data_IF_703965018040
#
_entry.id   IF_703965018040
#
_cell.length_a   1.000
_cell.length_b   1.000
_cell.length_c   1.000
_cell.angle_alpha   90.00
_cell.angle_beta   90.00
_cell.angle_gamma   90.00
#
_symmetry.space_group_name_H-M   'P 1'
#
loop_
_entity.id
_entity.type
_entity.pdbx_description
1 polymer ?
#
# COMPACT_ATOMS: atom_id res chain seq x y z
N UNK A 1 0.52 -4.64 -8.02
CA UNK A 1 0.88 -4.75 -9.04
C UNK A 1 -0.25 -4.92 -9.98
N UNK A 2 -0.49 -6.49 -9.49
CA UNK A 2 -1.89 -7.11 -10.14
C UNK A 2 -2.76 -6.23 -10.32
N UNK A 3 -3.33 -5.52 -8.99
CA UNK A 3 -4.42 -5.01 -8.66
C UNK A 3 -4.85 -3.60 -9.83
N UNK A 4 -3.15 -2.74 -9.91
CA UNK A 4 -3.31 -1.48 -11.19
C UNK A 4 -3.53 -1.88 -12.28
N UNK A 5 -2.81 -3.44 -12.69
CA UNK A 5 -2.91 -3.69 -13.97
C UNK A 5 -3.99 -4.08 -14.74
N UNK A 6 -4.67 -5.28 -13.39
CA UNK A 6 -5.67 -6.25 -14.14
C UNK A 6 -6.95 -5.53 -13.26
N UNK A 7 -6.77 -5.48 -12.31
CA UNK A 7 -7.65 -4.82 -10.92
C UNK A 7 -8.87 -4.40 -11.41
N UNK A 8 -8.14 -2.85 -11.37
CA UNK A 8 -8.84 -1.90 -11.53
C UNK A 8 -9.68 -1.68 -12.71
N UNK A 9 -8.52 -1.44 -14.23
CA UNK A 9 -9.30 -2.20 -15.16
C UNK A 9 -10.38 -2.56 -15.22
N UNK A 10 -9.99 -3.84 -15.08
CA UNK A 10 -11.47 -4.67 -15.33
C UNK A 10 -12.96 -4.28 -14.07
N UNK A 11 -12.80 -3.71 -13.13
CA UNK A 11 -13.68 -3.01 -12.17
C UNK A 11 -13.98 -2.00 -12.78
N UNK A 12 -13.35 -1.13 -13.54
CA UNK A 12 -14.03 0.05 -14.56
C UNK A 12 -15.13 -0.53 -15.45
N UNK A 13 -14.52 -1.62 -16.46
CA UNK A 13 -15.92 -2.05 -16.47
C UNK A 13 -17.20 -2.93 -16.13
N UNK A 14 -17.49 -3.30 -15.48
CA UNK A 14 -18.33 -3.48 -14.53
C UNK A 14 -18.89 -2.99 -14.50
N UNK A 15 -20.70 -2.80 -14.50
CA UNK A 15 -21.88 -2.05 -13.88
C UNK A 15 -21.18 -1.51 -11.98
N UNK A 16 -21.45 -0.27 -11.91
CA UNK A 16 -20.87 0.37 -11.01
C UNK A 16 -21.32 -0.04 -9.15
N UNK A 17 -22.82 -0.85 -9.47
CA UNK A 17 -22.60 -1.23 -8.03
C UNK A 17 -22.04 -2.54 -7.97
N UNK A 18 -22.00 -3.55 -8.72
CA UNK A 18 -21.21 -4.62 -8.98
C UNK A 18 -19.30 -4.27 -8.03
N UNK A 19 -19.11 -3.30 -9.37
CA UNK A 19 -17.73 -2.85 -8.59
C UNK A 19 -17.60 -2.29 -7.47
N UNK A 20 -18.51 -1.17 -6.84
CA UNK A 20 -18.35 -0.71 -5.36
C UNK A 20 -18.83 -2.07 -4.28
N UNK A 21 -19.31 -3.04 -4.60
CA UNK A 21 -19.84 -3.60 -3.70
C UNK A 21 -18.66 -4.87 -3.50
N UNK A 22 -17.80 -5.26 -4.68
CA UNK A 22 -16.47 -6.38 -4.85
C UNK A 22 -15.42 -5.93 -4.31
N UNK A 23 -15.44 -4.32 -4.73
CA UNK A 23 -14.15 -2.83 -3.69
C UNK A 23 -14.87 -3.12 -2.33
N UNK A 24 -15.76 -2.84 -2.21
CA UNK A 24 -15.89 -2.52 -0.44
C UNK A 24 -15.56 -3.93 0.34
N UNK A 25 -16.12 -5.64 -0.23
CA UNK A 25 -15.84 -6.96 -0.03
C UNK A 25 -13.88 -6.92 0.29
N UNK A 26 -13.56 -6.57 -1.13
CA UNK A 26 -12.05 -6.20 -0.54
C UNK A 26 -11.63 -5.75 0.21
N UNK A 27 -11.81 -4.28 0.76
CA UNK A 27 -11.27 -3.78 1.68
C UNK A 27 -11.92 -4.48 3.10
N UNK A 28 -13.01 -4.67 3.38
CA UNK A 28 -13.49 -5.77 4.16
C UNK A 28 -12.16 -6.31 4.95
N UNK A 29 -11.49 -7.18 4.04
CA UNK A 29 -10.75 -8.25 4.35
C UNK A 29 -9.50 -7.65 4.10
N UNK A 30 -9.31 -7.02 3.19
CA UNK A 30 -8.07 -6.20 3.52
C UNK A 30 -7.32 -5.41 4.27
N UNK A 31 -8.47 -4.51 4.88
CA UNK A 31 -8.38 -3.46 5.91
C UNK A 31 -8.49 -4.57 7.36
N UNK A 32 -8.12 -5.41 7.28
CA UNK A 32 -8.85 -6.61 8.55
C UNK A 32 -7.09 -6.93 8.74
N UNK A 33 -6.08 -7.70 7.50
CA UNK A 33 -5.73 -8.39 7.57
C UNK A 33 -4.41 -7.98 6.78
N UNK A 34 -4.32 -7.00 6.16
CA UNK A 34 -3.28 -6.18 5.65
C UNK A 34 -2.17 -5.10 6.26
N UNK A 35 -2.83 -4.56 7.95
CA UNK A 35 -2.04 -3.75 8.73
C UNK A 35 -1.62 -4.48 9.30
N UNK A 36 -1.06 -6.06 9.61
CA UNK A 36 -0.33 -7.24 10.55
C UNK A 36 0.67 -6.64 9.58
N UNK A 37 0.98 -7.32 8.01
CA UNK A 37 1.88 -7.02 7.07
C UNK A 37 2.90 -6.07 6.92
N UNK A 38 1.77 -4.80 7.30
CA UNK A 38 2.63 -3.55 7.36
C UNK A 38 2.92 -3.01 8.51
N UNK A 39 2.62 -3.99 9.51
CA UNK A 39 3.25 -3.22 11.01
C UNK A 39 4.93 -4.24 11.33
N UNK A 40 4.77 -5.17 10.65
CA UNK A 40 5.90 -6.03 10.73
C UNK A 40 6.98 -5.42 9.36
N UNK A 41 6.56 -4.99 8.49
CA UNK A 41 7.56 -4.67 7.04
C UNK A 41 8.30 -3.41 8.17
N UNK A 42 7.36 -2.28 8.97
CA UNK A 42 7.63 -1.23 9.67
C UNK A 42 8.81 -1.77 10.76
N UNK A 43 7.77 -2.60 11.70
CA UNK A 43 9.30 -3.05 12.93
C UNK A 43 10.94 -3.85 12.36
N UNK A 44 10.66 -4.26 11.22
CA UNK A 44 11.70 -5.14 10.52
C UNK A 44 12.73 -4.27 10.35
N UNK A 45 11.94 -3.12 9.61
CA UNK A 45 13.13 -2.20 8.66
C UNK A 45 13.46 -0.76 9.95
N UNK A 46 12.61 -0.56 10.97
CA UNK A 46 13.18 -0.37 12.63
C UNK A 46 14.41 -1.21 12.87
N UNK A 47 13.88 -2.06 13.03
CA UNK A 47 15.71 -3.27 13.43
C UNK A 47 16.54 -3.16 12.41
N UNK A 48 16.54 -3.53 11.44
CA UNK A 48 17.59 -3.10 10.32
C UNK A 48 18.49 -1.62 10.53
N UNK A 49 17.42 -0.69 10.39
CA UNK A 49 17.79 0.76 10.99
C UNK A 49 18.53 0.93 12.28
N UNK A 50 18.48 -0.01 13.14
CA UNK A 50 18.83 0.14 14.54
C UNK A 50 20.03 -0.98 14.72
N UNK A 51 20.12 -2.20 13.67
CA UNK A 51 21.39 -2.48 13.86
C UNK A 51 22.20 -3.44 12.92
N UNK A 52 22.04 -2.18 11.88
CA UNK A 52 23.05 -1.85 10.46
C UNK A 52 24.23 -0.93 10.91
N UNK A 53 25.34 -1.46 10.61
CA UNK A 53 26.46 -0.56 10.01
C UNK A 53 26.10 0.63 9.54
N UNK A 54 26.98 2.32 9.78
CA UNK A 54 26.66 3.34 9.32
C UNK A 54 26.31 3.52 7.40
N UNK A 55 26.87 2.72 6.52
CA UNK A 55 27.22 2.56 5.57
C UNK A 55 25.66 2.34 4.52
N UNK A 56 25.21 1.09 5.58
CA UNK A 56 23.60 0.95 5.11
C UNK A 56 22.78 1.31 5.76
N UNK A 57 22.38 1.60 6.99
CA UNK A 57 21.43 2.94 8.06
C UNK A 57 20.99 3.67 6.82
N UNK A 58 21.74 4.18 5.96
CA UNK A 58 20.94 5.62 5.03
C UNK A 58 19.87 4.82 4.44
N UNK A 59 20.25 3.52 3.61
CA UNK A 59 19.23 3.36 2.67
C UNK A 59 18.19 2.42 3.64
N UNK A 60 18.14 1.88 4.37
CA UNK A 60 17.22 1.36 5.49
C UNK A 60 16.37 2.92 5.87
N UNK A 61 16.79 4.10 6.35
CA UNK A 61 16.21 4.89 6.95
C UNK A 61 15.29 5.78 5.63
N UNK A 62 16.09 5.76 4.75
CA UNK A 62 15.08 5.78 3.16
C UNK A 62 13.57 4.80 2.99
N UNK A 63 14.28 3.54 3.10
CA UNK A 63 13.03 2.50 3.27
C UNK A 63 11.93 2.82 4.25
N UNK A 64 12.75 2.52 5.59
CA UNK A 64 11.58 3.27 6.57
C UNK A 64 10.38 4.34 6.38
N UNK A 65 11.44 5.24 5.70
CA UNK A 65 11.11 7.06 5.64
C UNK A 65 9.56 6.87 4.53
N UNK A 66 9.86 5.79 3.36
CA UNK A 66 9.10 5.69 2.37
C UNK A 66 7.74 4.85 2.78
N UNK A 67 7.88 3.77 3.64
CA UNK A 67 6.82 2.65 4.14
C UNK A 67 6.35 3.95 5.58
N UNK A 68 5.94 4.58 6.16
CA UNK A 68 5.90 5.99 7.20
C UNK A 68 5.08 6.71 6.12
N UNK A 69 5.41 6.98 5.01
CA UNK A 69 4.79 7.99 4.48
C UNK A 69 3.40 6.96 3.54
N UNK A 70 3.90 6.14 3.47
CA UNK A 70 2.98 5.06 2.85
C UNK A 70 1.99 5.27 3.83
N UNK A 71 2.05 4.62 4.86
CA UNK A 71 1.17 4.14 5.74
C UNK A 71 0.12 5.61 5.92
N UNK A 72 1.11 7.16 6.19
CA UNK A 72 0.38 7.98 5.91
C UNK A 72 -1.27 8.74 5.01
N UNK A 73 -0.66 8.73 3.83
CA UNK A 73 -1.30 8.03 2.54
C UNK A 73 -2.29 7.50 2.56
N UNK A 74 -2.11 6.51 3.23
CA UNK A 74 -3.53 4.89 3.24
C UNK A 74 -3.99 5.79 4.80
N UNK A 75 -3.83 6.01 5.51
CA UNK A 75 -4.50 6.38 6.44
C UNK A 75 -5.49 7.57 6.52
N UNK A 76 -5.34 8.89 5.48
CA UNK A 76 -5.63 9.88 5.20
C UNK A 76 -6.58 9.77 3.98
N UNK A 77 -6.11 9.12 2.89
CA UNK A 77 -6.82 9.22 1.59
C UNK A 77 -7.69 8.07 1.78
N UNK A 78 -6.81 6.83 1.60
CA UNK A 78 -7.46 5.15 1.27
C UNK A 78 -8.72 5.07 2.26
N UNK A 79 -8.33 4.98 3.61
CA UNK A 79 -8.94 4.38 4.67
C UNK A 79 -10.49 4.87 4.96
N UNK A 80 -10.56 6.34 4.30
CA UNK A 80 -11.92 6.59 4.34
C UNK A 80 -12.63 5.99 3.47
N UNK A 81 -12.14 6.20 2.03
CA UNK A 81 -13.05 5.62 0.78
C UNK A 81 -13.59 4.00 1.41
N UNK A 82 -12.44 3.39 1.75
CA UNK A 82 -12.77 1.90 1.97
C UNK A 82 -13.55 1.89 3.35
N UNK A 83 -13.73 2.83 3.94
CA UNK A 83 -15.22 2.52 5.06
C UNK A 83 -16.59 2.60 4.03
N UNK A 84 -16.16 3.64 3.59
CA UNK A 84 -17.70 3.99 2.61
C UNK A 84 -18.08 3.25 2.31
N UNK A 85 -17.36 2.45 1.05
CA UNK A 85 -17.49 1.16 0.33
C UNK A 85 -18.00 0.29 0.68
N UNK A 86 -17.11 -0.44 2.06
CA UNK A 86 -17.18 -1.59 2.65
C UNK A 86 -18.60 -1.38 2.96
N UNK A 87 -19.37 -0.31 3.72
CA UNK A 87 -20.70 0.29 4.26
C UNK A 87 -21.62 0.22 2.86
N UNK A 88 -21.37 0.34 1.88
CA UNK A 88 -21.99 0.21 0.96
C UNK A 88 -22.42 -1.50 0.86
N UNK A 89 -21.24 -2.00 0.59
CA UNK A 89 -21.25 -3.28 0.30
C UNK A 89 -21.78 -3.73 1.03
N UNK A 90 -21.84 -3.92 2.73
CA UNK A 90 -22.53 -4.75 3.59
C UNK A 90 -24.22 -4.23 3.54
N UNK A 91 -24.40 -3.38 2.98
CA UNK A 91 -25.92 -2.88 3.50
C UNK A 91 -26.70 -2.94 1.95
N UNK A 92 -25.70 -3.60 0.94
CA UNK A 92 -26.65 -3.31 -0.34
C UNK A 92 -26.96 -1.53 -1.02
N UNK A 93 -26.35 -0.61 -0.50
CA UNK A 93 -26.50 0.58 -0.34
C UNK A 93 -26.28 1.01 -2.26
N UNK A 94 -26.38 1.58 -2.71
CA UNK A 94 -25.72 2.35 -3.67
C UNK A 94 -25.38 3.34 -3.62
N UNK A 95 -23.76 4.10 -3.83
CA UNK A 95 -23.36 5.19 -3.51
C UNK A 95 -23.20 5.92 -4.60
N UNK A 96 -24.28 7.78 -5.11
CA UNK A 96 -24.20 8.11 -5.97
C UNK A 96 -22.56 8.91 -6.53
N UNK A 97 -21.82 8.92 -5.53
CA UNK A 97 -20.71 9.10 -6.05
C UNK A 97 -19.97 7.90 -6.13
N UNK A 98 -20.02 6.49 -6.29
CA UNK A 98 -19.36 5.74 -6.39
C UNK A 98 -18.02 5.47 -7.84
N UNK A 99 -18.23 6.36 -8.80
CA UNK A 99 -17.05 6.85 -9.16
C UNK A 99 -15.96 7.48 -8.68
N UNK A 100 -16.59 8.76 -8.20
CA UNK A 100 -15.79 9.61 -7.46
C UNK A 100 -14.95 9.41 -6.81
N UNK A 101 -15.66 8.22 -5.79
CA UNK A 101 -14.66 7.72 -4.74
C UNK A 101 -14.08 6.86 -5.25
N UNK A 102 -13.81 6.00 -6.36
CA UNK A 102 -12.91 4.71 -7.17
C UNK A 102 -12.07 5.97 -7.47
N UNK A 103 -12.68 6.79 -8.41
CA UNK A 103 -11.21 7.87 -8.89
C UNK A 103 -10.04 7.97 -8.11
N UNK A 104 -10.81 8.37 -7.00
CA UNK A 104 -9.73 9.23 -5.64
C UNK A 104 -9.30 7.76 -5.19
N UNK A 105 -9.40 7.24 -5.08
CA UNK A 105 -8.86 5.91 -4.62
C UNK A 105 -7.52 5.31 -5.48
N UNK A 106 -8.01 5.26 -6.76
CA UNK A 106 -7.02 4.71 -7.60
C UNK A 106 -5.84 5.97 -7.76
N UNK A 107 -6.21 7.27 -7.48
CA UNK A 107 -5.03 8.21 -7.25
C UNK A 107 -4.17 8.17 -6.31
N UNK A 108 -5.04 8.04 -5.12
CA UNK A 108 -4.12 7.50 -3.67
C UNK A 108 -3.48 6.45 -3.85
N UNK A 109 -4.16 5.36 -4.72
CA UNK A 109 -2.86 4.14 -5.58
C UNK A 109 -1.82 4.66 -5.94
N UNK A 110 -2.15 5.15 -7.23
CA UNK A 110 -0.51 5.79 -7.89
C UNK A 110 0.23 6.59 -7.48
N UNK A 111 -0.19 7.56 -6.26
CA UNK A 111 0.98 7.88 -5.26
C UNK A 111 1.50 6.95 -4.07
N UNK A 112 0.68 6.35 -3.99
CA UNK A 112 1.38 4.64 -3.09
C UNK A 112 2.75 3.59 -3.79
N UNK A 113 2.31 3.68 -4.58
CA UNK A 113 3.01 2.34 -5.82
C UNK A 113 4.43 2.80 -5.29
N UNK A 114 4.89 3.59 -5.73
CA UNK A 114 6.09 4.18 -5.95
C UNK A 114 6.75 4.31 -4.74
N UNK A 115 6.00 4.80 -3.71
CA UNK A 115 6.75 5.22 -2.22
C UNK A 115 7.17 2.86 -2.15
N UNK A 116 6.36 2.45 -2.21
CA UNK A 116 6.87 0.81 -2.09
C UNK A 116 7.70 0.38 -2.95
N UNK A 117 8.20 0.76 -4.15
CA UNK A 117 9.03 0.48 -5.02
C UNK A 117 10.28 1.11 -4.75
N UNK A 118 10.40 2.39 -4.14
CA UNK A 118 11.58 3.38 -3.73
C UNK A 118 12.09 2.15 -2.53
N UNK A 119 11.00 2.37 -1.65
CA UNK A 119 11.16 0.95 -0.25
C UNK A 119 11.85 -0.12 -0.48
N UNK A 120 11.35 -0.74 -1.74
CA UNK A 120 11.80 -2.43 -1.69
C UNK A 120 13.60 -1.83 -2.68
N UNK A 121 13.53 -1.07 -3.56
CA UNK A 121 14.87 -1.12 -3.97
C UNK A 121 15.94 0.15 -3.12
N UNK A 122 15.57 0.63 -2.08
CA UNK A 122 16.60 0.79 -0.60
C UNK A 122 16.77 -0.36 -0.09
N UNK A 123 16.38 -1.14 0.12
CA UNK A 123 16.99 -2.45 0.67
C UNK A 123 17.38 -3.47 -0.13
N UNK A 124 17.20 -3.56 -1.38
CA UNK A 124 18.02 -4.54 -2.12
C UNK A 124 19.33 -3.42 -2.65
N UNK A 125 19.60 -2.67 -2.57
CA UNK A 125 20.62 -1.49 -2.50
C UNK A 125 21.19 -2.18 -1.20
N UNK A 126 21.02 -1.87 -0.07
CA UNK A 126 21.44 -2.22 0.71
C UNK A 126 21.83 -3.42 1.42
N UNK A 127 21.35 -4.17 1.06
CA UNK A 127 21.60 -6.12 0.81
C UNK A 127 22.51 -6.50 -0.23
N UNK A 128 22.71 -5.91 -1.13
CA UNK A 128 23.91 -5.93 -2.28
C UNK A 128 25.15 -5.36 -1.66
N UNK A 129 24.93 -3.83 -0.83
CA UNK A 129 26.36 -3.49 -1.00
C UNK A 129 26.80 -4.43 0.66
N UNK A 130 26.01 -4.86 1.17
CA UNK A 130 26.52 -6.12 2.61
C UNK A 130 27.06 -7.28 2.09
N UNK A 131 26.51 -7.88 0.48
CA UNK A 131 27.01 -9.49 0.34
C UNK A 131 28.15 -8.84 -0.52
N UNK A 132 28.75 -7.40 -1.02
CA UNK A 132 30.17 -7.19 -1.48
C UNK A 132 31.34 -7.15 -0.51
N UNK A 133 31.08 -6.43 0.60
CA UNK A 133 32.04 -6.83 2.24
C UNK A 133 32.15 -7.79 2.50
N UNK A 134 31.85 -8.85 1.93
CA UNK A 134 31.89 -10.46 2.80
C UNK A 134 32.89 -10.85 1.74
N UNK A 135 33.36 -10.32 0.20
CA UNK A 135 34.01 -11.08 -0.36
C UNK A 135 35.39 -10.09 -0.80
N UNK A 136 35.60 -8.84 0.57
CA UNK A 136 36.71 -8.91 0.43
C UNK A 136 37.52 -9.30 1.80
#
# INVERSE_FOLDING_TARGET
MFFLTVGSPGLRLAPQATSTEVMGFIHLFGDKRMPIWGILALLSNLLLVLFSGSRHRTFYLLSLSMLILFVVIYDRLSKPINRLQTAAARTGRRLDNAGALQASWDRSLMMRVPLLAVSMLAQFIALFCSASAVFE
#
